data_IF_440484884826
#
_entry.id   IF_440484884826
#
_cell.length_a   1.000
_cell.length_b   1.000
_cell.length_c   1.000
_cell.angle_alpha   90.00
_cell.angle_beta   90.00
_cell.angle_gamma   90.00
#
_symmetry.space_group_name_H-M   'P 1'
#
loop_
_entity.id
_entity.type
_entity.pdbx_description
1 polymer ?
#
# COMPACT_ATOMS: atom_id res chain seq x y z
N UNK A 1 -11.86 -1.92 11.68
CA UNK A 1 -12.50 -1.29 10.57
C UNK A 1 -11.70 -1.28 9.43
N UNK A 2 -11.87 -0.92 8.27
CA UNK A 2 -11.13 -1.30 7.01
C UNK A 2 -10.71 0.56 6.76
N UNK A 3 -9.26 0.39 6.25
CA UNK A 3 -8.95 1.32 5.67
C UNK A 3 -8.93 1.45 4.46
N UNK A 4 -8.80 2.94 4.04
CA UNK A 4 -8.69 3.10 2.12
C UNK A 4 -7.61 2.80 1.55
N UNK A 5 -7.60 1.89 0.88
CA UNK A 5 -6.77 1.42 -0.17
C UNK A 5 -5.92 2.35 -0.96
N UNK A 6 -4.63 2.14 -0.67
CA UNK A 6 -3.12 2.65 -1.65
C UNK A 6 -3.43 2.14 -2.99
N UNK A 7 -2.74 3.25 -3.76
CA UNK A 7 -2.38 2.86 -4.70
C UNK A 7 -1.30 3.66 -5.71
N UNK A 8 -0.76 2.98 -6.50
CA UNK A 8 0.17 3.87 -7.17
C UNK A 8 -0.04 5.17 -7.91
N UNK A 9 0.19 5.92 -7.18
CA UNK A 9 0.49 7.87 -7.33
C UNK A 9 0.05 8.02 -6.12
N UNK A 10 -0.74 7.53 -5.03
CA UNK A 10 -0.88 8.34 -3.63
C UNK A 10 0.31 8.28 -2.84
N UNK A 11 0.06 9.49 -2.54
CA UNK A 11 1.28 10.41 -2.03
C UNK A 11 1.34 9.58 -0.37
N UNK A 12 2.96 9.06 0.16
CA UNK A 12 3.72 9.06 1.65
C UNK A 12 3.90 10.68 2.03
N UNK A 13 3.74 10.45 3.14
CA UNK A 13 5.01 11.32 3.84
C UNK A 13 6.31 10.64 4.26
N UNK A 14 7.41 11.81 4.74
CA UNK A 14 8.42 11.06 5.06
C UNK A 14 9.49 11.50 6.02
N UNK A 15 9.53 11.39 7.08
CA UNK A 15 9.69 12.30 8.62
C UNK A 15 11.37 12.56 8.68
N UNK A 16 12.09 11.08 8.26
CA UNK A 16 13.26 11.06 7.60
C UNK A 16 14.08 12.65 7.41
N UNK A 17 15.37 12.90 8.34
CA UNK A 17 16.23 13.67 7.16
C UNK A 17 17.80 13.26 7.12
N UNK A 18 18.04 13.57 5.90
CA UNK A 18 19.80 13.49 5.68
C UNK A 18 20.53 14.57 6.24
N UNK A 19 21.01 14.55 7.06
CA UNK A 19 22.14 15.55 7.32
C UNK A 19 21.22 17.21 7.64
N UNK A 20 21.18 18.16 6.85
CA UNK A 20 20.08 19.09 7.17
C UNK A 20 19.07 19.13 6.12
N UNK A 21 18.90 18.64 5.46
CA UNK A 21 18.11 18.61 4.04
C UNK A 21 16.59 17.44 4.32
N UNK A 22 15.26 18.07 4.93
CA UNK A 22 14.43 16.98 5.14
C UNK A 22 14.12 16.16 4.02
N UNK A 23 13.41 15.47 4.20
CA UNK A 23 12.47 14.29 3.35
C UNK A 23 11.56 14.55 2.57
N UNK A 24 10.85 14.66 2.01
CA UNK A 24 9.63 15.01 1.49
C UNK A 24 8.95 13.85 0.83
N UNK A 25 7.98 13.13 1.33
CA UNK A 25 7.23 11.93 0.68
C UNK A 25 6.61 12.37 -0.40
N UNK A 26 6.59 11.90 -1.59
CA UNK A 26 5.98 11.58 -2.43
C UNK A 26 5.26 10.34 -3.15
N UNK A 27 4.89 10.54 -4.35
CA UNK A 27 4.16 9.20 -5.37
C UNK A 27 4.48 8.01 -4.83
N UNK A 28 3.71 7.16 -4.31
CA UNK A 28 4.12 5.45 -4.91
C UNK A 28 4.11 5.18 -6.11
N UNK A 29 4.84 5.06 -6.35
CA UNK A 29 5.57 4.02 -7.89
C UNK A 29 5.98 2.84 -8.14
N UNK A 30 5.66 2.23 -7.27
CA UNK A 30 5.17 0.57 -7.73
C UNK A 30 6.47 0.02 -7.89
N UNK A 31 6.67 -1.67 -7.97
CA UNK A 31 5.83 -1.73 -9.19
C UNK A 31 4.30 -1.86 -9.47
N UNK A 32 3.88 -2.07 -7.98
CA UNK A 32 2.38 -2.00 -7.58
C UNK A 32 1.50 -3.31 -8.40
N UNK A 33 0.43 -3.64 -8.52
CA UNK A 33 -0.27 -4.90 -8.95
C UNK A 33 -0.90 -4.47 -10.53
N UNK A 34 -0.56 -4.15 -11.37
CA UNK A 34 -1.08 -3.64 -12.80
C UNK A 34 -2.35 -4.31 -13.57
N UNK A 35 -2.70 -5.74 -12.58
CA UNK A 35 -4.29 -6.54 -12.84
C UNK A 35 -4.92 -6.35 -12.11
N UNK A 36 -4.76 -5.07 -10.91
CA UNK A 36 -5.79 -5.12 -9.54
C UNK A 36 -5.59 -3.77 -9.54
N UNK A 37 -6.89 -3.08 -10.30
CA UNK A 37 -7.11 -1.58 -10.17
C UNK A 37 -8.11 -1.40 -9.42
N UNK A 38 -7.72 -0.23 -8.55
CA UNK A 38 -8.52 0.38 -7.59
C UNK A 38 -9.30 1.49 -7.76
N UNK A 39 -9.92 2.63 -8.24
CA UNK A 39 -10.39 2.94 -9.05
C UNK A 39 -9.76 3.56 -10.16
N UNK A 40 -9.29 2.68 -11.48
CA UNK A 40 -8.32 2.82 -12.25
C UNK A 40 -7.07 2.73 -12.30
N UNK A 41 -6.62 2.71 -11.21
CA UNK A 41 -4.95 3.12 -11.16
C UNK A 41 -4.71 1.39 -10.46
N UNK A 42 -3.43 1.21 -10.88
CA UNK A 42 -3.12 -0.46 -9.95
C UNK A 42 -2.65 0.34 -8.50
N UNK A 43 -3.55 -1.11 -8.16
CA UNK A 43 -3.01 -1.42 -6.72
C UNK A 43 -2.02 -1.10 -5.75
N UNK A 44 -1.42 -0.50 -5.09
CA UNK A 44 -0.20 -0.31 -4.39
C UNK A 44 -0.27 -1.55 -3.03
N UNK A 45 1.29 -2.51 -2.98
CA UNK A 45 1.12 -3.29 -2.12
C UNK A 45 2.59 -3.18 -1.46
N UNK A 46 2.80 -3.94 -0.20
CA UNK A 46 4.17 -3.82 0.61
C UNK A 46 5.17 -4.35 -0.48
N UNK A 47 6.50 -3.72 -0.16
CA UNK A 47 7.31 -3.41 -0.67
C UNK A 47 7.13 -2.78 -2.20
N UNK A 48 6.67 -2.41 -2.68
CA UNK A 48 6.52 -1.03 -3.69
C UNK A 48 7.04 0.69 -3.23
N UNK A 49 7.56 0.77 -4.02
CA UNK A 49 8.80 1.88 -3.26
C UNK A 49 7.45 3.31 -3.71
N UNK A 50 8.25 4.32 -2.99
CA UNK A 50 7.71 5.39 -3.21
C UNK A 50 8.94 6.50 -3.40
N UNK A 51 8.49 7.53 -3.48
CA UNK A 51 9.38 8.95 -4.50
C UNK A 51 9.88 9.24 -3.19
N UNK A 52 10.53 9.70 -2.53
CA UNK A 52 11.50 10.56 -1.27
C UNK A 52 12.48 11.63 -1.82
N UNK A 53 12.74 12.82 -1.07
CA UNK A 53 13.95 13.59 -1.15
C UNK A 53 14.88 13.17 -0.68
N UNK A 54 15.22 11.73 -0.74
CA UNK A 54 16.68 11.29 -0.30
C UNK A 54 16.43 9.87 -1.07
N UNK A 55 17.13 8.33 -0.40
CA UNK A 55 16.61 7.26 -1.11
C UNK A 55 15.21 7.14 -1.67
N UNK A 56 15.03 6.60 -2.43
CA UNK A 56 13.47 5.99 -2.43
C UNK A 56 13.18 4.87 -1.12
N UNK A 57 11.99 5.67 -0.70
CA UNK A 57 11.51 4.68 0.41
C UNK A 57 10.48 3.54 -0.12
N UNK A 58 10.49 2.73 0.74
CA UNK A 58 9.63 0.87 0.49
C UNK A 58 8.33 1.09 1.41
N UNK A 59 7.53 0.91 1.11
CA UNK A 59 6.21 0.01 1.82
C UNK A 59 6.64 -0.79 2.49
N UNK A 60 6.79 -1.13 4.17
CA UNK A 60 6.98 -2.62 4.84
C UNK A 60 5.63 -2.93 5.52
N UNK A 61 4.76 -1.91 5.58
CA UNK A 61 3.77 -2.46 6.12
C UNK A 61 2.35 -2.13 4.77
N UNK A 62 1.32 -3.58 5.49
CA UNK A 62 0.41 -3.91 4.77
C UNK A 62 -0.71 -4.30 5.61
N UNK A 63 -1.95 -4.80 4.69
CA UNK A 63 -3.04 -5.07 5.62
C UNK A 63 -2.49 -7.22 5.81
N UNK A 64 -3.17 -7.80 7.22
CA UNK A 64 -2.66 -9.27 7.71
C UNK A 64 -4.03 -9.85 7.02
N UNK A 65 -4.60 -9.35 6.14
CA UNK A 65 -5.60 -10.27 6.17
C UNK A 65 -6.20 -10.44 4.37
N UNK A 66 -5.92 -9.32 3.77
CA UNK A 66 -5.74 -8.96 2.56
C UNK A 66 -4.81 -8.68 1.65
N UNK A 67 -4.62 -10.04 0.57
CA UNK A 67 -3.24 -9.99 -0.43
C UNK A 67 -3.64 -9.41 -1.59
N UNK A 68 -3.52 -8.75 -2.46
CA UNK A 68 -3.22 -8.81 -4.10
C UNK A 68 -1.78 -8.73 -4.51
N UNK A 69 -2.51 -9.84 -5.40
CA UNK A 69 -0.66 -10.31 -6.70
C UNK A 69 -0.34 -11.20 -5.52
N UNK A 70 -0.47 -11.38 -4.33
CA UNK A 70 0.40 -12.33 -3.68
C UNK A 70 1.11 -11.65 -2.34
N UNK A 71 0.93 -10.37 -2.74
CA UNK A 71 1.81 -9.55 -1.82
C UNK A 71 0.40 -8.55 -0.75
N UNK A 72 0.48 -8.24 0.97
CA UNK A 72 -0.31 -7.84 1.61
C UNK A 72 -0.66 -6.51 1.13
N UNK A 73 -1.92 -6.05 1.15
CA UNK A 73 -1.66 -4.92 0.14
C UNK A 73 -1.67 -3.69 0.92
N UNK A 74 -1.42 -2.57 0.28
CA UNK A 74 -0.96 -1.55 0.97
C UNK A 74 -2.36 -0.40 0.99
N UNK A 75 -2.16 0.31 2.42
CA UNK A 75 -3.49 1.18 3.04
C UNK A 75 -2.97 2.50 3.63
N UNK A 76 -3.99 3.59 3.65
CA UNK A 76 -3.82 4.76 4.20
C UNK A 76 -3.39 4.66 5.44
N UNK A 77 -2.45 5.45 6.02
CA UNK A 77 -1.64 4.96 7.44
C UNK A 77 -0.86 3.79 7.67
N UNK A 78 -0.62 3.06 6.18
CA UNK A 78 0.76 1.68 6.44
C UNK A 78 2.05 2.41 6.42
N UNK A 79 2.76 1.55 6.94
CA UNK A 79 4.02 2.74 7.43
C UNK A 79 5.43 2.07 6.34
N UNK A 80 5.92 2.54 5.86
CA UNK A 80 7.07 2.93 4.75
C UNK A 80 8.67 2.64 5.71
N UNK A 81 9.34 2.73 5.32
CA UNK A 81 10.85 2.11 5.81
C UNK A 81 11.72 3.29 6.62
N UNK A 82 11.30 4.53 5.90
CA UNK A 82 11.80 5.69 6.03
C UNK A 82 10.87 6.29 7.62
N UNK A 83 10.15 5.47 8.28
CA UNK A 83 9.34 5.96 9.45
C UNK A 83 7.99 6.49 9.32
N UNK A 84 8.13 6.80 7.39
CA UNK A 84 6.81 7.52 6.98
C UNK A 84 5.63 6.37 6.69
N UNK A 85 4.73 7.31 6.52
CA UNK A 85 3.08 6.09 6.05
C UNK A 85 2.96 6.76 4.78
N UNK A 86 1.92 6.19 4.20
CA UNK A 86 0.95 6.72 3.20
C UNK A 86 0.01 7.61 4.02
N UNK A 87 -0.22 8.61 3.18
CA UNK A 87 -1.56 9.68 3.87
C UNK A 87 -2.52 9.53 2.91
N UNK A 88 -2.32 9.18 1.46
CA UNK A 88 -3.85 9.16 0.77
C UNK A 88 -4.04 7.67 0.49
N UNK A 89 -5.38 7.31 0.02
CA UNK A 89 -5.81 6.39 -0.30
C UNK A 89 -7.04 6.47 -1.12
N UNK A 90 -7.79 5.53 -1.72
CA UNK A 90 -9.35 5.48 -1.98
C UNK A 90 -9.87 5.28 -1.32
N UNK A 91 -10.99 6.27 -0.83
CA UNK A 91 -11.59 6.42 0.25
C UNK A 91 -13.11 5.33 0.19
N UNK A 92 -13.39 5.23 -1.16
CA UNK A 92 -14.22 4.49 -1.61
C UNK A 92 -14.13 3.04 -1.77
N UNK A 93 -12.71 2.82 -1.39
CA UNK A 93 -12.14 0.96 -1.70
C UNK A 93 -11.67 0.42 0.10
N UNK A 94 -11.93 0.08 0.54
CA UNK A 94 -11.79 -0.55 2.49
C UNK A 94 -11.11 -1.44 2.12
N UNK A 95 -10.22 -1.42 2.43
CA UNK A 95 -9.13 -3.07 3.18
C UNK A 95 -9.52 -3.32 4.63
N UNK A 96 -9.83 -4.33 5.00
CA UNK A 96 -9.71 -4.78 6.05
C UNK A 96 -8.82 -5.07 6.84
N UNK A 97 -8.72 -5.23 7.61
CA UNK A 97 -8.12 -6.04 9.09
C UNK A 97 -8.52 -7.29 9.81
N UNK A 98 -8.24 -8.41 9.52
CA UNK A 98 -8.84 -9.49 10.06
C UNK A 98 -8.74 -9.08 11.66
N UNK A 99 -10.16 -8.61 12.78
CA UNK A 99 -9.91 -8.43 13.43
C UNK A 99 -9.10 -9.60 14.41
N UNK A 100 -8.63 -9.14 15.81
CA UNK A 100 -7.33 -9.52 16.80
C UNK A 100 -7.94 -10.82 16.98
N UNK A 101 -6.66 -11.68 17.17
CA UNK A 101 -6.41 -13.11 17.71
C UNK A 101 -5.42 -13.91 16.96
N UNK A 102 -4.63 -14.06 17.77
CA UNK A 102 -3.25 -15.42 17.38
C UNK A 102 -2.63 -14.88 16.22
N UNK A 103 -1.78 -15.52 16.08
CA UNK A 103 -0.64 -15.64 14.75
C UNK A 103 -1.46 -16.58 13.65
N UNK A 104 -1.09 -15.70 12.54
CA UNK A 104 -1.10 -17.32 11.40
C UNK A 104 -0.36 -16.14 10.23
N UNK A 105 1.51 -16.59 9.99
CA UNK A 105 1.32 -16.65 8.79
C UNK A 105 0.80 -17.49 7.98
N UNK A 106 0.66 -17.08 6.83
CA UNK A 106 0.09 -18.32 5.90
C UNK A 106 -1.79 -18.38 5.33
N UNK A 107 -2.07 -17.11 4.28
CA UNK A 107 -3.19 -18.03 3.38
C UNK A 107 -2.60 -16.94 2.03
N UNK A 108 -1.92 -17.75 1.22
CA UNK A 108 -1.77 -17.33 0.25
C UNK A 108 -3.25 -17.17 -0.67
N UNK A 109 -3.27 -16.58 -0.62
CA UNK A 109 -4.21 -16.01 -1.44
C UNK A 109 -4.10 -16.72 -2.83
N UNK A 110 -4.65 -17.90 -3.27
CA UNK A 110 -3.86 -18.96 -4.36
C UNK A 110 -3.93 -17.68 -5.70
N UNK A 111 -3.50 -17.27 -6.46
CA UNK A 111 -3.16 -17.10 -7.94
C UNK A 111 -4.85 -17.37 -8.32
N UNK A 112 -5.43 -16.28 -8.78
CA UNK A 112 -6.86 -17.06 -9.94
C UNK A 112 -7.94 -16.15 -9.27
N UNK A 113 -7.64 -14.98 -8.70
CA UNK A 113 -9.08 -14.17 -8.73
C UNK A 113 -8.99 -13.52 -10.19
N UNK A 114 -10.29 -13.70 -10.95
CA UNK A 114 -9.98 -13.15 -12.46
C UNK A 114 -10.40 -11.64 -12.09
N UNK A 115 -9.32 -10.62 -12.66
CA UNK A 115 -9.19 -8.99 -12.58
C UNK A 115 -10.75 -9.04 -12.06
N UNK A 116 -10.30 -8.64 -11.08
CA UNK A 116 -11.54 -7.67 -9.70
C UNK A 116 -11.34 -6.61 -10.58
N UNK A 117 -11.96 -6.46 -11.14
CA UNK A 117 -12.18 -5.01 -12.17
C UNK A 117 -13.63 -4.74 -10.78
N UNK A 118 -12.92 -3.68 -9.60
CA UNK A 118 -13.99 -3.17 -8.41
C UNK A 118 -14.40 -2.72 -9.54
N UNK A 119 -15.58 -2.80 -10.14
CA UNK A 119 -16.55 -2.18 -11.21
C UNK A 119 -17.06 -1.04 -10.00
N UNK A 120 -16.56 0.34 -10.38
CA UNK A 120 -17.53 1.59 -10.39
C UNK A 120 -18.72 0.99 -11.29
N UNK A 121 -20.02 0.98 -10.68
CA UNK A 121 -20.81 1.37 -11.39
C UNK A 121 -21.48 2.47 -11.71
#
# INVERSE_FOLDING_TARGET
MGKPAARIGDMHVCPMVTGLVPHVGGPVVGPGVPTVLIGGMPAAVSGDMCVCTGPPDTIILGSTGVFIGGKPAARMGDMCAHGGTIVVGLPTVLIGETAGGGGQAGAAAKAGAPAMKICNS
#
